data_IF_480437742902
#
_entry.id   IF_480437742902
#
_cell.length_a   1.000
_cell.length_b   1.000
_cell.length_c   1.000
_cell.angle_alpha   90.00
_cell.angle_beta   90.00
_cell.angle_gamma   90.00
#
_symmetry.space_group_name_H-M   'P 1'
#
loop_
_entity.id
_entity.type
_entity.pdbx_description
1 polymer ?
#
# COMPACT_ATOMS: atom_id res chain seq x y z
N UNK A 1 10.71 -14.99 1.61
CA UNK A 1 12.08 -15.51 0.61
C UNK A 1 11.64 -16.64 0.06
N UNK A 2 10.01 -17.26 -0.33
CA UNK A 2 10.43 -18.33 -1.11
C UNK A 2 9.99 -18.33 -2.84
N UNK A 3 10.07 -16.87 -3.30
CA UNK A 3 10.55 -16.74 -4.84
C UNK A 3 11.88 -16.24 -4.92
N UNK A 4 12.64 -15.74 -3.84
CA UNK A 4 13.76 -15.26 -4.31
C UNK A 4 14.58 -16.55 -4.56
N UNK A 5 14.86 -17.41 -3.94
CA UNK A 5 15.20 -18.63 -4.06
C UNK A 5 14.86 -19.27 -5.37
N UNK A 6 13.57 -19.35 -6.31
CA UNK A 6 13.14 -19.72 -7.05
C UNK A 6 13.83 -19.07 -8.33
N UNK A 7 14.72 -17.83 -8.52
CA UNK A 7 15.07 -17.03 -9.43
C UNK A 7 16.53 -17.45 -9.13
N UNK A 8 17.20 -17.82 -8.10
CA UNK A 8 18.60 -17.99 -7.76
C UNK A 8 18.19 -19.45 -8.34
N UNK A 9 16.98 -20.35 -8.68
CA UNK A 9 17.66 -22.21 -9.66
C UNK A 9 16.85 -22.68 -10.74
N UNK A 10 16.17 -21.01 -11.01
CA UNK A 10 16.13 -21.06 -12.41
C UNK A 10 17.32 -21.13 -13.94
N UNK A 11 18.61 -20.45 -13.68
CA UNK A 11 19.13 -21.03 -13.95
C UNK A 11 19.95 -22.23 -14.38
N UNK A 12 20.01 -23.16 -13.50
CA UNK A 12 20.30 -24.79 -12.75
C UNK A 12 19.14 -25.28 -13.99
N UNK A 13 18.21 -24.91 -14.10
CA UNK A 13 16.67 -25.33 -14.33
C UNK A 13 16.77 -25.21 -15.69
N UNK A 14 17.41 -23.94 -16.24
CA UNK A 14 17.06 -23.61 -17.98
C UNK A 14 18.14 -24.47 -18.41
N UNK A 15 19.77 -25.20 -17.65
CA UNK A 15 20.62 -25.67 -18.56
C UNK A 15 20.26 -27.05 -18.37
N UNK A 16 19.68 -27.48 -17.67
CA UNK A 16 19.63 -28.93 -17.83
C UNK A 16 18.01 -29.58 -18.68
N UNK A 17 16.83 -28.29 -18.92
CA UNK A 17 16.33 -28.27 -19.75
C UNK A 17 16.58 -28.17 -21.21
N UNK A 18 18.03 -27.97 -21.24
CA UNK A 18 18.09 -27.30 -22.85
C UNK A 18 19.66 -28.37 -22.86
N UNK A 19 19.75 -29.37 -22.06
CA UNK A 19 20.31 -30.76 -22.38
C UNK A 19 19.87 -31.61 -22.39
N UNK A 20 18.35 -31.94 -22.20
CA UNK A 20 17.26 -32.20 -22.95
C UNK A 20 16.46 -32.33 -24.02
N UNK A 21 17.54 -31.86 -24.89
CA UNK A 21 16.72 -32.12 -26.36
C UNK A 21 15.53 -30.54 -26.87
N UNK A 22 15.67 -29.54 -26.21
CA UNK A 22 14.22 -28.74 -26.11
C UNK A 22 14.21 -28.39 -27.65
N UNK A 23 12.74 -28.66 -28.29
CA UNK A 23 12.51 -27.92 -29.34
C UNK A 23 12.70 -27.15 -29.17
N UNK A 24 12.90 -25.87 -30.55
CA UNK A 24 13.14 -24.54 -30.65
C UNK A 24 11.56 -23.68 -29.80
N UNK A 25 10.18 -24.25 -30.07
CA UNK A 25 9.48 -23.69 -29.34
C UNK A 25 9.23 -24.30 -27.73
N UNK A 26 10.05 -25.00 -27.29
CA UNK A 26 10.03 -24.89 -25.84
C UNK A 26 10.70 -24.32 -25.13
N UNK A 27 12.40 -23.69 -25.77
CA UNK A 27 12.87 -22.75 -25.86
C UNK A 27 12.44 -21.79 -25.53
N UNK A 28 11.41 -20.82 -26.87
CA UNK A 28 11.00 -19.89 -26.45
C UNK A 28 10.14 -19.83 -25.60
N UNK A 29 9.51 -20.82 -24.90
CA UNK A 29 7.94 -20.52 -24.23
C UNK A 29 8.51 -20.54 -22.93
N UNK A 30 9.67 -21.42 -22.81
CA UNK A 30 10.10 -21.06 -21.19
C UNK A 30 10.68 -19.81 -21.46
N UNK A 31 11.78 -19.49 -22.24
CA UNK A 31 12.59 -17.92 -22.39
C UNK A 31 11.02 -16.92 -22.30
N UNK A 32 9.90 -17.22 -22.55
CA UNK A 32 8.74 -15.95 -22.70
C UNK A 32 8.39 -15.94 -21.35
N UNK A 33 8.20 -16.78 -20.77
CA UNK A 33 7.17 -17.41 -19.18
C UNK A 33 8.37 -16.46 -18.26
N UNK A 34 9.70 -16.75 -18.14
CA UNK A 34 10.75 -16.32 -17.27
C UNK A 34 11.14 -15.37 -17.22
N UNK A 35 11.23 -14.53 -18.74
CA UNK A 35 10.54 -13.17 -18.84
C UNK A 35 9.93 -12.46 -18.70
N UNK A 36 8.33 -12.85 -18.65
CA UNK A 36 7.46 -12.02 -18.18
C UNK A 36 7.83 -12.38 -16.40
N UNK A 37 8.16 -13.63 -15.74
CA UNK A 37 7.99 -13.20 -14.74
C UNK A 37 9.80 -12.19 -14.30
N UNK A 38 10.44 -12.30 -14.84
CA UNK A 38 11.59 -11.21 -14.50
C UNK A 38 10.90 -9.84 -14.69
N UNK A 39 10.07 -9.60 -15.67
CA UNK A 39 10.01 -8.07 -15.76
C UNK A 39 8.82 -7.13 -15.14
N UNK A 40 7.92 -8.43 -14.85
CA UNK A 40 6.76 -7.96 -14.10
C UNK A 40 6.76 -8.22 -12.65
N UNK A 41 7.39 -8.97 -12.00
CA UNK A 41 7.87 -8.92 -10.59
C UNK A 41 8.24 -7.58 -9.89
N UNK A 42 9.29 -7.10 -10.82
CA UNK A 42 9.99 -6.19 -9.73
C UNK A 42 8.84 -4.75 -10.11
N UNK A 43 8.50 -4.53 -11.28
CA UNK A 43 7.11 -4.00 -11.18
C UNK A 43 5.76 -3.40 -10.25
N UNK A 44 5.76 -4.89 -10.24
CA UNK A 44 4.35 -5.21 -9.32
C UNK A 44 4.81 -5.01 -7.77
N UNK A 45 5.67 -5.21 -7.15
CA UNK A 45 6.47 -4.99 -5.95
C UNK A 45 6.63 -3.81 -5.90
N UNK A 46 7.48 -2.89 -7.50
CA UNK A 46 7.52 -1.55 -6.90
C UNK A 46 5.98 -0.72 -6.94
N UNK A 47 5.18 -1.02 -7.66
CA UNK A 47 3.63 -0.03 -7.49
C UNK A 47 3.15 -0.50 -6.06
N UNK A 48 3.60 -1.43 -5.56
CA UNK A 48 3.03 -1.61 -3.83
C UNK A 48 3.80 -0.95 -2.76
N UNK A 49 5.04 -1.44 -3.08
CA UNK A 49 5.91 -1.05 -2.07
C UNK A 49 5.94 0.82 -1.67
N UNK A 50 6.39 1.48 -3.25
CA UNK A 50 6.08 3.05 -2.91
C UNK A 50 4.86 3.52 -2.05
N UNK A 51 3.80 2.40 -2.15
CA UNK A 51 2.81 3.58 -1.13
C UNK A 51 2.81 3.14 0.14
N UNK A 52 3.73 1.64 0.26
CA UNK A 52 4.10 1.05 1.96
C UNK A 52 4.43 2.07 2.78
N UNK A 53 3.98 2.23 3.82
CA UNK A 53 4.52 3.58 4.99
C UNK A 53 5.45 2.14 5.96
N UNK A 54 6.61 3.01 6.22
CA UNK A 54 7.20 1.89 7.15
C UNK A 54 7.44 2.22 8.45
N UNK A 55 7.45 3.21 8.72
CA UNK A 55 7.03 4.18 10.37
C UNK A 55 6.35 5.69 10.45
N UNK A 56 5.37 5.56 11.23
CA UNK A 56 4.58 7.32 11.41
C UNK A 56 5.15 7.73 12.35
N UNK A 57 5.51 8.72 12.48
CA UNK A 57 6.14 9.78 13.85
C UNK A 57 5.20 10.99 14.07
N UNK A 58 4.37 10.89 15.42
CA UNK A 58 4.14 11.99 15.67
C UNK A 58 4.70 12.65 16.99
N UNK A 59 4.18 14.64 15.79
CA UNK A 59 4.61 15.58 16.77
C UNK A 59 3.74 16.19 17.33
N UNK A 60 3.83 15.94 18.75
CA UNK A 60 3.33 16.35 19.47
C UNK A 60 3.16 18.37 19.59
N UNK A 61 3.84 18.89 19.24
CA UNK A 61 4.15 20.15 19.44
C UNK A 61 3.64 20.87 17.74
N UNK A 62 3.52 20.31 16.93
CA UNK A 62 2.68 20.92 15.94
C UNK A 62 1.73 20.61 15.27
N UNK A 63 1.01 19.43 16.23
CA UNK A 63 -0.21 17.90 15.75
C UNK A 63 0.04 17.67 14.15
N UNK A 64 1.06 17.48 13.64
CA UNK A 64 1.68 16.23 12.94
C UNK A 64 2.28 15.19 12.77
N UNK A 65 1.90 14.97 11.77
CA UNK A 65 2.30 13.32 11.52
C UNK A 65 3.57 12.90 10.24
N UNK A 66 4.83 12.46 10.63
CA UNK A 66 5.68 12.22 9.85
C UNK A 66 5.34 10.84 8.84
N UNK A 67 5.10 10.30 8.23
CA UNK A 67 5.45 9.29 7.56
C UNK A 67 6.31 9.11 6.72
N UNK A 68 6.93 7.91 6.90
CA UNK A 68 8.23 7.55 5.99
C UNK A 68 7.96 6.81 5.18
N UNK A 69 7.94 6.63 3.89
CA UNK A 69 8.20 5.90 2.69
C UNK A 69 9.28 5.88 1.93
N UNK A 70 9.55 4.40 1.61
CA UNK A 70 10.77 4.21 0.32
C UNK A 70 10.62 4.50 -0.98
N UNK A 71 11.21 5.06 -1.64
CA UNK A 71 11.56 5.68 -2.70
C UNK A 71 11.74 4.54 -4.30
N UNK A 72 11.68 4.60 -5.14
CA UNK A 72 12.34 3.83 -6.17
C UNK A 72 13.82 3.38 -6.01
N UNK A 73 14.53 3.88 -5.41
CA UNK A 73 15.45 3.88 -5.22
C UNK A 73 16.59 3.63 -3.60
N UNK A 74 15.01 3.04 -2.95
CA UNK A 74 15.51 2.71 -1.20
C UNK A 74 15.93 3.84 -0.95
N UNK A 75 15.79 5.37 -0.81
CA UNK A 75 15.76 6.36 -0.39
C UNK A 75 14.14 6.53 0.82
N UNK A 76 14.74 6.75 1.62
CA UNK A 76 13.52 7.23 2.27
C UNK A 76 13.33 8.62 2.20
N UNK A 77 11.56 8.94 2.38
CA UNK A 77 11.16 10.10 1.99
C UNK A 77 10.23 10.70 3.14
N UNK A 78 9.81 11.31 3.54
CA UNK A 78 9.28 11.75 4.99
C UNK A 78 7.90 12.94 3.81
N UNK A 79 6.33 11.86 4.58
CA UNK A 79 5.34 12.74 4.28
C UNK A 79 4.82 13.29 5.36
N UNK A 80 4.73 14.51 5.53
CA UNK A 80 4.00 15.45 6.58
C UNK A 80 2.53 15.93 6.22
N UNK A 81 1.44 15.24 7.13
CA UNK A 81 0.17 16.16 6.91
C UNK A 81 -0.49 15.82 8.60
N UNK A 82 -1.45 17.17 8.68
CA UNK A 82 -2.11 16.68 9.93
C UNK A 82 -3.36 15.92 9.40
N UNK A 83 -4.34 15.51 10.97
CA UNK A 83 -5.55 14.63 10.74
C UNK A 83 -6.38 14.89 9.95
N UNK A 84 -6.81 16.48 9.89
CA UNK A 84 -8.19 16.79 8.53
C UNK A 84 -7.30 16.90 7.73
N UNK A 85 -6.14 16.34 6.89
CA UNK A 85 -5.73 16.92 5.70
C UNK A 85 -6.05 14.89 5.04
N UNK A 86 -6.54 14.17 6.08
CA UNK A 86 -6.57 12.70 5.71
C UNK A 86 -7.97 12.25 5.34
N UNK A 87 -8.07 11.42 3.78
CA UNK A 87 -9.02 11.48 3.19
C UNK A 87 -9.34 9.64 3.40
N UNK A 88 -9.91 9.26 3.60
CA UNK A 88 -10.25 7.52 3.58
C UNK A 88 -10.90 7.26 2.02
N UNK A 89 -10.25 6.46 1.41
CA UNK A 89 -10.93 5.84 -0.05
C UNK A 89 -11.89 5.53 -0.01
N UNK A 90 -12.97 5.57 -1.10
CA UNK A 90 -14.92 5.43 -1.22
C UNK A 90 -14.55 4.03 -1.16
N UNK A 91 -13.84 3.67 -1.80
CA UNK A 91 -14.08 2.03 -2.09
C UNK A 91 -12.62 1.21 -1.34
N UNK A 92 -12.61 0.17 -0.68
CA UNK A 92 -11.62 -0.46 0.09
C UNK A 92 -10.69 -0.85 -1.39
N UNK A 93 -9.42 0.27 -1.49
CA UNK A 93 -8.61 -0.56 -2.42
C UNK A 93 -7.66 -1.10 -1.79
N UNK A 94 -7.22 -2.69 -2.29
CA UNK A 94 -6.32 -3.20 -1.76
C UNK A 94 -4.53 -2.72 -1.15
N UNK A 95 -4.65 -1.83 -1.74
CA UNK A 95 -2.65 -1.02 -1.34
C UNK A 95 -3.01 0.41 -1.16
N UNK A 96 -4.48 1.09 -0.32
CA UNK A 96 -4.62 2.15 -0.18
C UNK A 96 -5.18 2.72 1.44
N UNK A 97 -4.80 2.39 2.52
CA UNK A 97 -5.54 2.67 3.72
C UNK A 97 -6.13 3.93 3.97
N UNK A 98 -5.50 5.13 3.28
CA UNK A 98 -5.88 6.24 3.43
C UNK A 98 -4.81 7.20 2.62
N UNK A 99 -5.59 8.45 1.80
CA UNK A 99 -4.95 9.88 1.27
C UNK A 99 -4.39 10.63 2.45
N UNK A 100 -3.21 10.74 2.51
CA UNK A 100 -2.32 12.18 3.22
C UNK A 100 -2.56 13.01 1.92
N UNK A 101 -3.04 14.25 2.25
CA UNK A 101 -3.13 15.31 0.45
C UNK A 101 -3.46 14.76 -0.35
N UNK A 102 -2.78 14.33 -1.39
CA UNK A 102 -2.44 13.73 -2.54
C UNK A 102 -1.44 12.52 -2.71
N UNK A 103 -1.54 12.04 -1.67
CA UNK A 103 -0.69 10.93 -1.16
C UNK A 103 -1.37 9.75 -0.79
N UNK A 104 -1.50 8.64 -1.77
CA UNK A 104 -1.95 7.30 -1.14
C UNK A 104 -0.98 6.69 -0.65
N UNK A 105 -1.52 6.37 0.59
CA UNK A 105 -0.33 5.92 2.03
C UNK A 105 -1.22 4.39 2.48
N UNK A 106 -0.57 3.26 2.15
CA UNK A 106 -0.86 2.16 2.56
C UNK A 106 0.12 1.80 3.81
N UNK A 107 -1.04 1.58 5.37
CA UNK A 107 -0.02 1.19 6.43
C UNK A 107 -0.63 0.72 7.19
N UNK A 108 0.10 0.13 7.58
CA UNK A 108 -0.02 -1.08 8.62
C UNK A 108 -0.16 -0.63 9.99
N UNK A 109 -0.76 -1.02 11.02
CA UNK A 109 -1.29 -0.26 12.49
C UNK A 109 -0.07 -0.96 12.77
N UNK A 110 1.00 -1.57 12.78
CA UNK A 110 2.45 -1.55 13.58
C UNK A 110 3.65 -0.45 12.94
N UNK A 111 3.28 0.26 12.27
CA UNK A 111 3.64 1.45 11.90
C UNK A 111 4.10 2.85 12.82
N UNK A 112 3.01 2.33 13.72
CA UNK A 112 2.69 3.58 14.52
C UNK A 112 3.41 2.88 15.63
N UNK A 113 4.48 4.18 16.73
CA UNK A 113 4.37 4.19 17.91
C UNK A 113 3.51 3.69 18.89
N UNK A 114 2.25 3.82 18.56
CA UNK A 114 1.05 4.30 19.64
C UNK A 114 -0.40 4.14 18.26
N UNK A 115 -1.03 2.90 18.63
CA UNK A 115 -1.96 2.30 18.03
C UNK A 115 -3.49 3.58 17.96
N UNK A 116 -3.13 4.22 19.25
CA UNK A 116 -4.48 4.73 19.40
C UNK A 116 -4.47 6.14 17.89
N UNK A 117 -2.75 6.79 17.72
CA UNK A 117 -2.84 7.36 16.83
C UNK A 117 -3.10 6.70 15.23
N UNK A 118 -3.38 5.70 14.91
CA UNK A 118 -3.96 4.73 13.91
C UNK A 118 -5.76 5.23 13.98
N UNK A 119 -6.15 5.00 14.83
CA UNK A 119 -8.07 5.44 15.24
C UNK A 119 -8.04 6.31 14.79
N UNK A 120 -7.08 7.49 15.47
CA UNK A 120 -7.50 9.01 15.49
C UNK A 120 -7.32 8.99 13.85
N UNK A 121 -6.26 8.63 13.16
CA UNK A 121 -6.33 9.28 11.84
C UNK A 121 -7.41 8.48 10.84
N UNK A 122 -7.69 7.81 10.98
CA UNK A 122 -8.60 7.19 10.42
C UNK A 122 -10.23 7.76 10.52
N UNK A 123 -9.99 8.72 11.91
CA UNK A 123 -11.11 9.05 12.36
C UNK A 123 -12.16 8.35 13.58
N UNK A 124 -11.77 7.54 13.75
CA UNK A 124 -12.58 6.67 15.02
C UNK A 124 -12.77 7.04 16.39
N UNK A 125 -11.83 8.21 16.42
CA UNK A 125 -12.15 9.18 17.68
C UNK A 125 -13.40 10.18 17.68
N UNK A 126 -13.98 10.22 16.46
CA UNK A 126 -14.80 11.30 16.71
C UNK A 126 -16.04 10.74 16.65
N UNK A 127 -17.39 11.54 17.60
CA UNK A 127 -18.55 11.19 17.89
C UNK A 127 -18.79 10.34 16.53
N UNK A 128 -19.84 9.57 16.21
CA UNK A 128 -20.30 8.89 15.20
C UNK A 128 -21.92 9.66 15.27
N UNK A 129 -21.98 10.60 14.37
CA UNK A 129 -22.89 11.66 14.15
C UNK A 129 -24.06 10.82 12.88
N UNK A 130 -25.25 10.07 13.33
CA UNK A 130 -26.10 10.13 12.36
C UNK A 130 -26.97 10.77 11.59
N UNK A 131 -26.22 11.15 10.41
CA UNK A 131 -26.93 11.94 9.46
C UNK A 131 -28.39 11.58 8.73
N UNK A 132 -29.91 11.62 9.76
CA UNK A 132 -30.61 11.62 9.20
C UNK A 132 -31.02 12.46 8.13
N UNK A 133 -30.89 11.55 6.75
CA UNK A 133 -31.14 11.71 5.65
C UNK A 133 -32.76 11.28 5.26
N UNK A 134 -33.81 11.94 5.81
CA UNK A 134 -35.47 11.46 5.33
C UNK A 134 -35.51 11.48 4.10
N UNK A 135 -35.06 9.82 3.62
CA UNK A 135 -35.80 9.15 2.23
C UNK A 135 -35.51 7.63 2.79
N UNK A 136 -36.83 6.97 2.52
CA UNK A 136 -37.08 5.67 2.88
C UNK A 136 -36.61 4.71 1.92
N UNK A 137 -35.59 3.92 2.20
CA UNK A 137 -35.21 2.62 1.72
C UNK A 137 -34.03 3.32 0.82
N UNK A 138 -32.61 3.43 0.87
CA UNK A 138 -31.16 2.98 0.83
C UNK A 138 -30.61 2.77 1.97
N UNK A 139 -29.51 1.67 1.87
CA UNK A 139 -28.84 1.25 2.95
C UNK A 139 -27.82 2.54 2.98
N UNK A 140 -27.64 2.78 4.63
CA UNK A 140 -27.22 3.90 5.05
C UNK A 140 -25.47 3.77 5.15
N UNK A 141 -25.24 4.56 4.71
CA UNK A 141 -23.64 4.30 4.79
C UNK A 141 -22.91 5.86 5.76
N UNK A 142 -22.08 5.64 6.78
CA UNK A 142 -21.65 6.34 7.59
C UNK A 142 -20.85 7.39 6.31
N UNK A 143 -20.90 8.86 7.10
CA UNK A 143 -20.27 9.87 6.78
C UNK A 143 -19.56 10.26 8.15
N UNK A 144 -18.52 10.27 7.74
CA UNK A 144 -17.45 11.20 8.76
C UNK A 144 -17.22 12.24 7.98
N UNK A 145 -17.91 13.82 9.57
CA UNK A 145 -17.71 15.50 9.30
C UNK A 145 -16.41 15.50 9.85
N UNK A 146 -15.92 16.70 9.04
CA UNK A 146 -14.65 17.52 9.67
C UNK A 146 -14.95 18.48 11.02
N UNK A 147 -14.24 18.56 11.90
CA UNK A 147 -14.58 18.93 13.31
C UNK A 147 -14.24 20.86 12.65
N UNK A 148 -15.45 21.29 12.83
CA UNK A 148 -15.61 23.01 12.88
C UNK A 148 -14.64 23.43 13.71
N UNK A 149 -13.60 24.27 13.56
CA UNK A 149 -13.05 25.02 14.69
C UNK A 149 -13.32 26.13 14.80
N UNK A 150 -14.33 26.60 16.21
CA UNK A 150 -14.73 27.59 16.88
C UNK A 150 -13.50 28.80 17.17
#
# INVERSE_FOLDING_TARGET
MTSAVGLCIQPMVIQKAAEVGSSLAATIGVCTIAGFFTFITPVLIHLVTRKYVTSIEYNKKTDEYSATIISLFLKPKKVQFKPFEVRLPLTQKLTVTFYAKEYPLFVDPQAFDDVMHYQRILGYDKPFTFEKEDDDNVIRKPVVKAANKS
#
